data_IF_376236498502
#
_entry.id   IF_376236498502
#
_cell.length_a   1.000
_cell.length_b   1.000
_cell.length_c   1.000
_cell.angle_alpha   90.00
_cell.angle_beta   90.00
_cell.angle_gamma   90.00
#
_symmetry.space_group_name_H-M   'P 1'
#
loop_
_entity.id
_entity.type
_entity.pdbx_description
1 polymer ?
#
# COMPACT_ATOMS: atom_id res chain seq x y z
N UNK A 1 -21.72 -3.60 -70.35
CA UNK A 1 -20.66 -4.05 -70.34
C UNK A 1 -20.43 -3.72 -68.93
N UNK A 2 -19.95 -4.86 -67.97
CA UNK A 2 -19.38 -4.58 -66.54
C UNK A 2 -18.41 -4.38 -66.55
N UNK A 3 -17.98 -3.01 -66.19
CA UNK A 3 -16.65 -2.64 -65.53
C UNK A 3 -16.37 -3.18 -63.78
N UNK A 4 -15.29 -4.01 -64.38
CA UNK A 4 -14.21 -4.69 -63.78
C UNK A 4 -13.36 -3.54 -63.01
N UNK A 5 -14.31 -3.08 -61.60
CA UNK A 5 -13.15 -2.13 -60.78
C UNK A 5 -11.90 -3.12 -60.47
N UNK A 6 -11.22 -3.33 -61.06
CA UNK A 6 -9.58 -3.80 -60.34
C UNK A 6 -9.00 -3.13 -59.16
N UNK A 7 -9.10 -4.26 -58.20
CA UNK A 7 -8.95 -4.22 -57.08
C UNK A 7 -7.87 -3.13 -56.72
N UNK A 8 -7.34 -1.65 -56.68
CA UNK A 8 -6.37 -1.22 -56.97
C UNK A 8 -5.39 -1.28 -55.86
N UNK A 9 -4.03 -0.74 -56.09
CA UNK A 9 -2.99 -1.07 -55.15
C UNK A 9 -3.07 -0.11 -53.75
N UNK A 10 -3.70 0.81 -53.89
CA UNK A 10 -3.98 1.94 -53.02
C UNK A 10 -4.94 0.79 -51.79
N UNK A 11 -5.85 -0.42 -52.16
CA UNK A 11 -6.92 -0.77 -51.10
C UNK A 11 -6.07 -1.86 -50.18
N UNK A 12 -5.04 -2.32 -50.79
CA UNK A 12 -4.21 -3.25 -50.18
C UNK A 12 -3.33 -2.57 -49.57
N UNK A 13 -2.58 -1.46 -49.25
CA UNK A 13 -1.87 -0.47 -48.54
C UNK A 13 -2.66 0.01 -47.63
N UNK A 14 -4.05 0.37 -48.23
CA UNK A 14 -4.72 1.01 -46.72
C UNK A 14 -5.31 0.15 -46.00
N UNK A 15 -6.00 -1.16 -46.25
CA UNK A 15 -5.73 -2.25 -45.37
C UNK A 15 -4.60 -2.70 -44.32
N UNK A 16 -3.44 -2.61 -44.97
CA UNK A 16 -1.93 -2.62 -44.27
C UNK A 16 -2.03 -1.85 -43.08
N UNK A 17 -2.18 -0.03 -43.68
CA UNK A 17 -2.12 1.18 -42.65
C UNK A 17 -3.20 0.20 -41.25
N UNK A 18 -4.68 0.84 -41.90
CA UNK A 18 -5.42 -0.09 -41.23
C UNK A 18 -5.04 -0.81 -39.74
N UNK A 19 -4.75 -2.19 -40.55
CA UNK A 19 -4.10 -3.43 -39.66
C UNK A 19 -3.11 -2.80 -38.95
N UNK A 20 -2.03 -2.29 -39.46
CA UNK A 20 -0.75 -1.77 -38.54
C UNK A 20 -1.53 -0.78 -37.61
N UNK A 21 -2.34 -0.12 -37.77
CA UNK A 21 -3.16 0.92 -36.87
C UNK A 21 -3.13 -0.14 -35.37
N UNK A 22 -4.46 -0.68 -35.96
CA UNK A 22 -5.21 -1.93 -34.84
C UNK A 22 -4.20 -2.09 -34.34
N UNK A 23 -3.62 -2.62 -34.57
CA UNK A 23 -2.21 -3.57 -34.06
C UNK A 23 -1.74 -2.72 -33.11
N UNK A 24 -1.19 -1.65 -33.42
CA UNK A 24 -0.63 -0.80 -32.28
C UNK A 24 -1.55 -0.20 -31.47
N UNK A 25 -2.65 0.19 -31.48
CA UNK A 25 -4.05 0.13 -30.88
C UNK A 25 -3.62 -1.00 -29.71
N UNK A 26 -3.80 -2.37 -30.27
CA UNK A 26 -4.38 -3.25 -29.10
C UNK A 26 -2.93 -3.72 -28.42
N UNK A 27 -1.89 -3.52 -28.68
CA UNK A 27 -0.57 -4.07 -27.87
C UNK A 27 -0.11 -2.76 -26.92
N UNK A 28 -0.57 -1.71 -27.18
CA UNK A 28 -1.09 -0.41 -26.43
C UNK A 28 -1.70 -0.70 -25.56
N UNK A 29 -2.92 -1.14 -25.87
CA UNK A 29 -3.89 -1.62 -24.65
C UNK A 29 -3.43 -2.75 -23.55
N UNK A 30 -2.95 -3.41 -23.92
CA UNK A 30 -2.72 -4.76 -23.75
C UNK A 30 -0.86 -4.43 -22.74
N UNK A 31 0.05 -3.66 -22.94
CA UNK A 31 0.82 -3.28 -22.67
C UNK A 31 0.42 -2.51 -21.80
N UNK A 32 -0.71 -1.80 -21.38
CA UNK A 32 -1.08 -0.98 -20.48
C UNK A 32 -1.85 -1.49 -19.09
N UNK A 33 -2.78 -3.14 -19.55
CA UNK A 33 -3.52 -3.87 -18.57
C UNK A 33 -2.16 -4.68 -18.21
N UNK A 34 -1.15 -5.02 -18.93
CA UNK A 34 -0.33 -5.72 -17.96
C UNK A 34 0.40 -4.96 -16.84
N UNK A 35 1.13 -3.79 -17.27
CA UNK A 35 1.61 -2.67 -16.55
C UNK A 35 0.60 -2.58 -14.43
N UNK A 36 -0.10 -2.20 -15.24
CA UNK A 36 -1.29 -2.04 -14.31
C UNK A 36 -1.94 -3.56 -13.67
N UNK A 37 -1.91 -4.57 -14.05
CA UNK A 37 -1.73 -6.03 -13.31
C UNK A 37 -0.61 -6.04 -12.72
N UNK A 38 0.69 -5.70 -13.50
CA UNK A 38 1.81 -5.80 -12.13
C UNK A 38 1.65 -4.67 -10.87
N UNK A 39 1.51 -3.17 -10.80
CA UNK A 39 1.03 -2.55 -10.03
C UNK A 39 0.25 -2.99 -9.15
N UNK A 40 -1.11 -3.14 -9.43
CA UNK A 40 -1.79 -3.87 -8.55
C UNK A 40 -1.19 -5.45 -7.59
N UNK A 41 -0.83 -6.08 -8.65
CA UNK A 41 -0.09 -7.26 -7.52
C UNK A 41 1.22 -6.35 -6.62
N UNK A 42 1.91 -5.49 -6.66
CA UNK A 42 2.88 -5.21 -5.91
C UNK A 42 2.27 -4.37 -4.63
N UNK A 43 1.37 -3.65 -4.96
CA UNK A 43 0.36 -3.32 -4.08
C UNK A 43 -0.02 -3.99 -2.63
N UNK A 44 -0.85 -5.43 -3.33
CA UNK A 44 -0.99 -6.20 -2.64
C UNK A 44 -0.19 -7.27 -2.19
N UNK A 45 1.23 -7.32 -2.32
CA UNK A 45 1.94 -8.14 -1.80
C UNK A 45 2.35 -6.70 -0.37
N UNK A 46 2.49 -5.86 -0.47
CA UNK A 46 3.05 -4.60 0.58
C UNK A 46 1.69 -4.61 1.58
N UNK A 47 0.68 -4.42 1.18
CA UNK A 47 -0.82 -5.07 1.80
C UNK A 47 -0.68 -5.90 2.90
N UNK A 48 -0.50 -7.24 2.20
CA UNK A 48 -0.01 -8.93 2.70
C UNK A 48 1.37 -8.18 3.97
N UNK A 49 2.21 -7.87 3.73
CA UNK A 49 3.19 -7.70 4.34
C UNK A 49 3.05 -6.78 5.54
N UNK A 50 2.19 -5.89 5.30
CA UNK A 50 1.72 -4.16 6.44
C UNK A 50 1.25 -5.07 7.23
N UNK A 51 -0.13 -6.10 7.14
CA UNK A 51 -0.75 -6.81 7.80
C UNK A 51 0.04 -7.49 8.39
N UNK A 52 0.65 -8.59 8.09
CA UNK A 52 1.23 -9.25 8.56
C UNK A 52 2.34 -8.81 10.07
N UNK A 53 3.07 -7.47 9.77
CA UNK A 53 3.56 -6.78 10.30
C UNK A 53 2.81 -6.05 11.73
N UNK A 54 1.89 -5.75 11.32
CA UNK A 54 0.50 -5.19 12.20
C UNK A 54 -0.23 -6.47 12.86
N UNK A 55 -0.18 -7.64 12.56
CA UNK A 55 -0.48 -8.47 13.51
C UNK A 55 -0.31 -9.18 14.40
N UNK A 56 1.23 -8.77 14.33
CA UNK A 56 2.46 -9.56 15.08
C UNK A 56 2.77 -9.06 16.15
N UNK A 57 2.89 -7.51 16.05
CA UNK A 57 2.66 -6.07 16.47
C UNK A 57 1.97 -6.54 18.24
N UNK A 58 2.50 -6.50 19.62
CA UNK A 58 0.81 -6.48 20.43
C UNK A 58 0.89 -7.95 20.99
N UNK A 59 0.81 -9.09 20.31
CA UNK A 59 0.90 -10.58 21.05
C UNK A 59 2.09 -10.68 21.73
N UNK A 60 2.97 -10.43 21.07
CA UNK A 60 4.46 -11.06 21.69
C UNK A 60 5.02 -10.14 23.18
N UNK A 61 4.65 -8.70 22.90
CA UNK A 61 5.14 -8.17 23.56
C UNK A 61 3.93 -7.07 23.89
N UNK A 62 4.39 -5.96 25.07
CA UNK A 62 4.04 -4.94 25.19
C UNK A 62 4.15 -4.11 24.25
N UNK A 63 3.22 -3.02 23.96
CA UNK A 63 3.27 -1.96 22.45
C UNK A 63 4.16 -1.14 23.43
N UNK A 64 5.11 -0.29 23.43
CA UNK A 64 5.57 1.11 23.65
C UNK A 64 5.59 1.18 23.00
N UNK A 65 6.12 2.58 23.56
CA UNK A 65 5.95 4.21 22.11
C UNK A 65 7.92 3.70 21.53
N UNK A 66 7.54 3.81 19.88
CA UNK A 66 8.81 2.99 19.54
C UNK A 66 8.31 3.74 17.98
N UNK A 67 9.81 3.88 17.45
CA UNK A 67 9.64 3.89 16.11
C UNK A 67 10.81 2.21 15.31
N UNK A 68 9.93 1.35 14.41
CA UNK A 68 10.68 0.63 14.18
C UNK A 68 11.10 1.04 12.03
N UNK A 69 12.23 0.39 11.96
CA UNK A 69 12.33 0.21 10.45
C UNK A 69 12.40 -1.23 10.22
N UNK A 70 12.11 -1.23 8.53
CA UNK A 70 13.38 -2.74 8.07
C UNK A 70 12.82 -2.79 6.76
N UNK A 71 12.81 -3.84 5.89
CA UNK A 71 12.95 -4.45 4.65
C UNK A 71 12.00 -5.27 4.62
N UNK A 72 11.35 -5.74 3.84
CA UNK A 72 10.85 -6.88 3.47
C UNK A 72 11.67 -7.15 1.49
N UNK A 73 11.17 -8.59 1.26
CA UNK A 73 11.85 -9.22 0.20
C UNK A 73 13.66 -8.19 -0.22
N UNK A 74 14.31 -8.94 0.40
CA UNK A 74 15.52 -8.30 -0.09
C UNK A 74 16.30 -6.74 -0.51
N UNK A 75 14.92 -5.87 -0.22
CA UNK A 75 14.99 -4.45 0.07
C UNK A 75 13.88 -4.09 -0.93
N UNK A 76 13.37 -5.02 -1.52
CA UNK A 76 12.18 -3.84 -2.53
C UNK A 76 11.49 -3.75 -2.18
N UNK A 77 10.60 -3.92 -0.93
CA UNK A 77 9.80 -2.74 0.40
C UNK A 77 10.55 -2.42 1.42
N UNK A 78 10.49 -1.53 1.56
CA UNK A 78 10.92 -0.22 2.57
C UNK A 78 9.90 -0.33 3.38
N UNK A 79 10.11 -0.34 4.97
CA UNK A 79 8.65 0.34 6.22
C UNK A 79 9.33 0.71 6.84
N UNK A 80 8.67 1.56 7.70
CA UNK A 80 8.81 2.38 8.70
C UNK A 80 7.58 2.08 9.36
N UNK A 81 7.61 1.97 10.69
CA UNK A 81 6.53 2.23 11.96
C UNK A 81 7.04 2.92 12.72
N UNK A 82 6.21 4.31 13.33
CA UNK A 82 5.84 4.92 14.59
C UNK A 82 4.60 4.74 15.20
N UNK A 83 4.96 4.29 16.35
CA UNK A 83 4.31 4.13 17.61
C UNK A 83 4.07 5.11 18.30
N UNK A 84 3.15 5.95 18.69
CA UNK A 84 3.12 6.91 19.57
C UNK A 84 1.73 6.98 20.36
N UNK A 85 1.84 7.75 21.90
CA UNK A 85 0.32 7.99 22.62
C UNK A 85 -0.54 8.74 21.81
N UNK A 86 -1.28 8.21 21.83
CA UNK A 86 -2.65 8.92 21.20
C UNK A 86 -3.50 9.85 21.74
N UNK A 87 -3.06 11.34 21.85
CA UNK A 87 -3.90 12.66 22.62
C UNK A 87 -5.28 12.63 22.03
N UNK A 88 -6.07 12.07 22.66
CA UNK A 88 -7.62 11.66 22.95
C UNK A 88 -7.98 13.28 22.70
N UNK A 89 -8.40 13.91 21.84
CA UNK A 89 -9.13 15.22 22.03
C UNK A 89 -10.22 15.59 22.83
N UNK A 90 -11.01 14.36 23.03
CA UNK A 90 -12.04 14.60 23.51
C UNK A 90 -11.72 14.22 25.47
N UNK A 91 -10.72 14.35 25.37
CA UNK A 91 -10.52 13.77 26.82
C UNK A 91 -10.33 15.30 27.67
N UNK A 92 -10.83 14.97 28.54
CA UNK A 92 -10.64 16.42 29.46
C UNK A 92 -9.56 16.12 30.32
N UNK A 93 -8.77 17.44 30.24
CA UNK A 93 -7.39 17.25 30.95
C UNK A 93 -7.22 17.47 32.57
N UNK A 94 -8.84 17.81 32.67
CA UNK A 94 -8.94 18.01 34.35
C UNK A 94 -9.35 16.67 35.24
N UNK A 95 -9.62 15.53 34.21
CA UNK A 95 -9.80 14.37 35.13
C UNK A 95 -9.06 13.60 35.66
N UNK A 96 -9.18 13.06 36.73
CA UNK A 96 -7.75 11.90 37.47
C UNK A 96 -7.98 11.21 36.49
N UNK A 97 -6.42 10.87 36.31
CA UNK A 97 -6.14 9.74 35.86
C UNK A 97 -5.81 8.71 36.56
N UNK A 98 -6.79 7.77 36.60
CA UNK A 98 -6.58 6.52 37.21
C UNK A 98 -5.46 6.03 37.37
N UNK A 99 -4.93 5.16 38.24
CA UNK A 99 -4.04 4.26 37.99
C UNK A 99 -4.07 2.93 37.33
N UNK A 100 -3.68 2.56 36.08
CA UNK A 100 -4.53 1.31 35.05
C UNK A 100 -5.08 1.87 34.66
N UNK A 101 -5.86 2.67 33.93
CA UNK A 101 -6.12 3.62 33.07
C UNK A 101 -5.29 3.00 31.79
N UNK A 102 -6.29 2.80 30.88
CA UNK A 102 -6.33 2.04 30.00
C UNK A 102 -5.54 3.25 28.81
N UNK A 103 -4.33 3.66 27.90
CA UNK A 103 -3.63 4.04 26.98
C UNK A 103 -4.12 3.80 25.96
N UNK A 104 -4.45 4.83 24.63
CA UNK A 104 -4.06 4.70 23.69
C UNK A 104 -2.99 5.00 22.73
N UNK A 105 -2.43 4.17 21.72
CA UNK A 105 -1.40 4.29 21.17
C UNK A 105 -1.63 4.25 19.85
N UNK A 106 -1.39 5.21 18.99
CA UNK A 106 -1.87 5.49 17.43
C UNK A 106 0.08 4.48 16.56
N UNK A 107 -0.49 3.65 15.99
CA UNK A 107 0.64 3.16 15.08
C UNK A 107 0.24 3.70 13.45
N UNK A 108 1.32 4.05 13.25
CA UNK A 108 1.65 4.77 11.64
C UNK A 108 2.70 3.82 10.73
N UNK A 109 2.28 2.96 10.04
CA UNK A 109 3.05 2.36 9.25
C UNK A 109 2.87 2.73 7.69
N UNK A 110 4.39 2.65 7.24
CA UNK A 110 4.35 3.41 5.90
C UNK A 110 5.09 2.14 5.31
N UNK A 111 5.05 1.65 4.05
CA UNK A 111 5.67 0.41 3.35
C UNK A 111 5.68 1.19 2.25
N UNK A 112 7.00 1.22 1.52
CA UNK A 112 7.23 2.50 0.09
C UNK A 112 7.68 1.26 -0.79
N UNK A 113 7.64 0.92 -2.18
CA UNK A 113 8.30 -0.31 -3.15
C UNK A 113 8.85 1.14 -4.02
N UNK A 114 8.61 1.93 -4.40
CA UNK A 114 9.31 3.18 -5.14
C UNK A 114 8.87 4.59 -4.95
N UNK A 115 9.76 5.16 -5.70
CA UNK A 115 9.60 6.97 -5.64
C UNK A 115 8.37 7.74 -5.76
N UNK A 116 7.29 7.06 -6.99
CA UNK A 116 5.97 7.47 -7.13
C UNK A 116 4.99 7.88 -5.96
N UNK A 117 4.46 8.72 -5.62
CA UNK A 117 3.29 8.36 -4.46
C UNK A 117 2.48 7.38 -4.38
N UNK A 118 1.97 6.67 -5.72
CA UNK A 118 1.31 5.79 -5.75
C UNK A 118 1.99 4.16 -5.63
N UNK A 119 3.44 4.33 -5.33
CA UNK A 119 4.11 2.70 -4.82
C UNK A 119 4.32 3.38 -3.47
N UNK A 120 3.73 3.69 -2.47
CA UNK A 120 3.38 4.14 -1.16
C UNK A 120 2.14 3.79 -0.44
N UNK A 121 2.35 2.63 0.53
CA UNK A 121 1.01 2.14 1.44
C UNK A 121 1.23 2.90 2.58
N UNK A 122 0.38 3.55 3.48
CA UNK A 122 0.07 4.42 4.47
C UNK A 122 -1.34 3.53 5.19
N UNK A 123 -0.66 2.59 6.31
CA UNK A 123 -1.54 2.46 7.68
C UNK A 123 -1.53 3.03 8.89
N UNK A 124 -2.86 3.27 9.75
CA UNK A 124 -3.13 4.23 10.92
C UNK A 124 -3.75 3.27 11.46
N UNK A 125 -4.04 3.06 12.44
CA UNK A 125 -4.38 1.83 13.82
C UNK A 125 -4.33 2.69 15.14
N UNK A 126 -5.37 2.66 15.99
CA UNK A 126 -5.34 2.79 17.15
C UNK A 126 -5.90 1.72 18.00
N UNK A 127 -4.56 1.57 18.94
CA UNK A 127 -4.76 0.27 19.96
C UNK A 127 -4.91 0.66 21.40
N UNK A 128 -5.60 0.02 21.96
CA UNK A 128 -5.59 0.09 23.35
C UNK A 128 -4.85 -0.97 23.93
N UNK A 129 -3.71 -0.15 25.11
CA UNK A 129 -3.34 -0.97 26.16
C UNK A 129 -3.34 -1.05 27.45
N UNK A 130 -3.72 -1.79 28.25
CA UNK A 130 -3.53 -1.77 29.12
C UNK A 130 -2.32 -1.32 30.22
N UNK A 131 -2.55 -0.01 31.05
CA UNK A 131 -1.51 0.57 31.65
C UNK A 131 -1.28 -1.11 32.62
N UNK A 132 0.03 -1.47 31.67
CA UNK A 132 1.03 -2.54 32.28
C UNK A 132 1.31 -2.00 34.02
N UNK A 133 0.57 -2.08 35.08
CA UNK A 133 0.95 -2.30 36.05
C UNK A 133 2.25 -2.99 36.68
N UNK A 134 3.76 -2.28 36.45
CA UNK A 134 4.89 -2.31 36.94
C UNK A 134 5.07 -2.12 38.27
N UNK A 135 4.63 -3.20 38.75
CA UNK A 135 4.90 -3.43 40.37
C UNK A 135 6.74 -3.36 40.61
N UNK A 136 6.85 -2.29 41.22
CA UNK A 136 8.24 -1.83 41.74
C UNK A 136 9.15 -3.04 42.39
N UNK A 137 10.18 -2.70 41.79
CA UNK A 137 11.36 -3.94 42.26
C UNK A 137 11.68 -3.41 43.83
N UNK A 138 11.31 -4.20 44.84
CA UNK A 138 11.64 -3.88 46.30
C UNK A 138 13.01 -4.56 46.40
#
# INVERSE_FOLDING_TARGET
>A
MKRQRGYTLIEVIVAFALLALALSLLLGSLSGAARQVRAADESTRATLHAQSLLAVQGIEKPLEPAQQQGTFENGHFRWSMDVRPYDEPRRNPQAPISPGAHRLLQLTLVVRWGEQPNQMLQWRTLRLVAASAQGNPS
#
